data_IF_463864572080
#
_entry.id   IF_463864572080
#
_cell.length_a   1.000
_cell.length_b   1.000
_cell.length_c   1.000
_cell.angle_alpha   90.00
_cell.angle_beta   90.00
_cell.angle_gamma   90.00
#
_symmetry.space_group_name_H-M   'P 1'
#
loop_
_entity.id
_entity.type
_entity.pdbx_description
1 polymer ?
#
# COMPACT_ATOMS: atom_id res chain seq x y z
N UNK A 1 3.96 -0.24 6.95
CA UNK A 1 4.05 -1.58 6.71
C UNK A 1 2.46 -2.06 6.90
N UNK A 2 2.01 -2.80 5.89
CA UNK A 2 1.06 -3.63 6.08
C UNK A 2 0.84 -4.17 7.61
N UNK A 3 -0.13 -4.44 8.03
CA UNK A 3 -0.43 -5.65 9.03
C UNK A 3 -0.19 -6.96 8.92
N UNK A 4 -0.25 -7.31 7.82
CA UNK A 4 0.08 -8.46 7.20
C UNK A 4 1.30 -8.95 7.24
N UNK A 5 2.10 -8.10 7.22
CA UNK A 5 3.67 -8.34 6.64
C UNK A 5 4.22 -8.44 8.05
N UNK A 6 3.72 -7.38 8.86
CA UNK A 6 4.65 -7.74 10.55
C UNK A 6 4.10 -8.90 11.24
N UNK A 7 2.57 -9.23 10.55
CA UNK A 7 1.79 -11.05 11.42
C UNK A 7 3.09 -11.47 10.96
N UNK A 8 3.27 -11.92 9.29
CA UNK A 8 4.32 -12.90 8.42
C UNK A 8 5.42 -13.11 9.50
N UNK A 9 6.00 -11.93 9.58
CA UNK A 9 7.37 -11.56 9.97
C UNK A 9 7.72 -12.56 11.72
N UNK A 10 6.39 -12.17 12.24
CA UNK A 10 6.10 -12.60 13.98
C UNK A 10 5.96 -13.70 14.06
N UNK A 11 5.29 -14.44 12.71
CA UNK A 11 5.02 -16.08 12.91
C UNK A 11 6.18 -16.60 12.37
N UNK A 12 7.39 -16.15 11.35
CA UNK A 12 8.71 -16.78 10.95
C UNK A 12 9.75 -16.75 12.10
N UNK A 13 9.51 -15.36 13.22
CA UNK A 13 10.81 -15.57 14.35
C UNK A 13 9.84 -16.63 15.51
N UNK A 14 8.62 -16.50 15.47
CA UNK A 14 8.05 -17.72 16.83
C UNK A 14 8.12 -18.82 16.08
N UNK A 15 7.80 -18.97 15.17
CA UNK A 15 8.23 -20.52 14.20
C UNK A 15 9.51 -21.21 14.33
N UNK A 16 10.22 -20.35 13.93
CA UNK A 16 11.64 -20.40 13.71
C UNK A 16 12.64 -20.82 15.28
N UNK A 17 12.21 -20.06 16.09
CA UNK A 17 12.30 -20.46 17.37
C UNK A 17 12.16 -22.01 18.03
N UNK A 18 11.08 -22.32 17.06
CA UNK A 18 10.32 -23.68 17.73
C UNK A 18 11.86 -24.80 16.84
N UNK A 19 11.99 -24.60 15.73
CA UNK A 19 12.47 -25.09 14.71
C UNK A 19 11.69 -25.14 13.54
N UNK A 20 10.50 -25.00 13.28
CA UNK A 20 9.51 -25.75 12.38
C UNK A 20 10.02 -24.99 11.00
N UNK A 21 9.84 -26.14 10.25
CA UNK A 21 10.11 -25.59 9.04
C UNK A 21 9.55 -24.68 7.87
N UNK A 22 9.47 -23.92 7.61
CA UNK A 22 8.66 -22.95 6.74
C UNK A 22 9.38 -22.42 5.37
N UNK A 23 8.67 -22.03 4.43
CA UNK A 23 8.37 -21.40 2.87
C UNK A 23 7.99 -20.35 2.85
N UNK A 24 8.16 -19.17 2.60
CA UNK A 24 7.59 -18.19 2.66
C UNK A 24 7.17 -17.73 1.00
N UNK A 25 6.14 -17.74 -0.09
CA UNK A 25 5.76 -16.99 -1.13
C UNK A 25 5.27 -15.69 -1.44
N UNK A 26 6.17 -15.46 -1.83
CA UNK A 26 6.16 -13.87 -2.00
C UNK A 26 5.43 -13.36 -3.68
N UNK A 27 4.56 -12.60 -3.97
CA UNK A 27 4.31 -12.12 -5.00
C UNK A 27 5.09 -11.49 -5.90
N UNK A 28 5.77 -11.13 -6.74
CA UNK A 28 6.75 -10.41 -7.43
C UNK A 28 6.48 -9.58 -8.84
N UNK A 29 5.74 -10.43 -9.45
CA UNK A 29 5.23 -9.80 -10.68
C UNK A 29 3.64 -10.28 -10.72
N UNK A 30 2.78 -9.46 -11.94
CA UNK A 30 1.58 -9.30 -11.67
C UNK A 30 1.45 -8.95 -13.17
N UNK A 31 0.59 -9.69 -14.10
CA UNK A 31 0.23 -9.54 -15.08
C UNK A 31 -1.13 -9.87 -15.60
N UNK A 32 -2.17 -8.61 -16.16
CA UNK A 32 -3.85 -9.07 -16.15
C UNK A 32 -4.38 -8.12 -14.54
N UNK A 33 -5.60 -8.98 -14.67
CA UNK A 33 -6.73 -8.83 -13.39
C UNK A 33 -6.21 -10.12 -12.18
N UNK A 34 -5.48 -9.60 -11.22
CA UNK A 34 -5.13 -10.29 -10.25
C UNK A 34 -5.36 -9.78 -8.40
N UNK A 35 -5.99 -10.39 -7.73
CA UNK A 35 -6.57 -10.65 -6.59
C UNK A 35 -5.76 -9.57 -5.52
N UNK A 36 -4.24 -10.46 -5.83
CA UNK A 36 -2.92 -8.88 -5.34
C UNK A 36 -1.61 -8.44 -5.41
N UNK A 37 -1.11 -8.16 -5.26
CA UNK A 37 -0.53 -7.03 -5.74
C UNK A 37 1.03 -7.51 -5.64
N UNK A 38 2.34 -7.11 -6.28
CA UNK A 38 3.82 -7.36 -5.68
C UNK A 38 3.70 -6.94 -4.29
N UNK A 39 4.35 -7.69 -3.48
CA UNK A 39 4.49 -8.07 -2.13
C UNK A 39 3.53 -8.43 -0.96
N UNK A 40 2.61 -9.29 -1.85
CA UNK A 40 1.80 -9.76 -1.08
C UNK A 40 2.69 -11.27 -0.96
N UNK A 41 2.46 -11.49 0.47
CA UNK A 41 3.15 -13.49 0.97
C UNK A 41 1.67 -14.01 1.66
N UNK A 42 2.68 -15.44 1.59
CA UNK A 42 1.44 -16.10 2.27
C UNK A 42 3.20 -17.29 3.27
N UNK A 43 3.11 -17.22 4.13
CA UNK A 43 3.91 -18.56 5.04
C UNK A 43 3.22 -19.90 4.75
N UNK A 44 3.63 -20.78 4.37
CA UNK A 44 3.21 -22.08 4.71
C UNK A 44 4.25 -23.24 5.84
N UNK A 45 3.87 -23.88 6.15
CA UNK A 45 4.50 -24.41 7.35
C UNK A 45 4.35 -25.74 7.20
N UNK A 46 5.31 -26.50 7.81
CA UNK A 46 5.08 -28.37 7.41
C UNK A 46 4.34 -28.93 7.55
N UNK A 47 3.18 -28.02 8.39
CA UNK A 47 2.19 -28.55 8.24
C UNK A 47 1.03 -28.53 7.25
N UNK A 48 1.10 -27.85 6.62
CA UNK A 48 0.44 -27.13 5.70
C UNK A 48 -0.38 -25.80 6.31
N UNK A 49 0.27 -25.61 7.41
CA UNK A 49 -0.95 -24.43 7.73
C UNK A 49 -0.38 -23.13 6.95
N UNK A 50 -1.15 -21.81 6.82
CA UNK A 50 -1.30 -20.67 5.95
C UNK A 50 -1.27 -19.71 6.75
N UNK A 51 -0.19 -18.89 6.84
CA UNK A 51 -0.50 -17.16 7.23
C UNK A 51 -0.10 -16.54 6.51
N UNK A 52 -1.37 -15.52 6.17
CA UNK A 52 -1.20 -14.93 4.95
C UNK A 52 -2.00 -14.99 4.15
N UNK A 53 -1.61 -14.16 2.67
CA UNK A 53 -2.23 -14.14 1.52
C UNK A 53 -2.02 -14.42 -0.04
N UNK A 54 -2.36 -14.50 -0.59
CA UNK A 54 -1.47 -14.17 -2.11
C UNK A 54 -2.47 -14.32 -3.41
N UNK A 55 -3.89 -15.18 -3.01
CA UNK A 55 -4.79 -15.27 -3.60
C UNK A 55 -6.29 -15.62 -3.15
N UNK A 56 -7.07 -15.65 -3.80
CA UNK A 56 -8.37 -15.84 -3.06
C UNK A 56 -8.64 -17.38 -2.90
N UNK A 57 -7.72 -18.31 -2.28
CA UNK A 57 -7.65 -19.55 -1.71
C UNK A 57 -7.24 -20.52 -3.21
N UNK A 58 -7.55 -19.93 -4.50
CA UNK A 58 -7.36 -20.68 -5.88
C UNK A 58 -6.11 -21.36 -5.76
N UNK A 59 -5.03 -20.60 -5.43
CA UNK A 59 -3.45 -21.06 -5.89
C UNK A 59 -2.92 -22.07 -4.49
N UNK A 60 -3.37 -22.09 -3.05
CA UNK A 60 -3.06 -22.81 -2.43
C UNK A 60 -2.55 -23.65 -2.20
N UNK A 61 -3.65 -24.78 -2.95
CA UNK A 61 -2.92 -26.25 -2.63
C UNK A 61 -1.86 -26.22 -3.67
N UNK A 62 -1.51 -25.53 -4.61
CA UNK A 62 -0.52 -25.55 -6.08
C UNK A 62 1.01 -25.08 -4.59
N UNK A 63 0.49 -24.04 -4.15
CA UNK A 63 1.79 -23.09 -3.57
C UNK A 63 2.33 -24.05 -1.90
N UNK A 64 1.24 -24.71 -1.85
CA UNK A 64 1.48 -26.03 -0.80
C UNK A 64 2.53 -26.88 -0.81
N UNK A 65 2.21 -27.06 -2.31
CA UNK A 65 3.06 -28.42 -2.83
C UNK A 65 4.50 -28.25 -3.42
N UNK A 66 4.46 -26.50 -3.85
CA UNK A 66 5.75 -25.75 -3.96
C UNK A 66 6.72 -25.68 -2.65
N UNK A 67 5.75 -25.09 -1.94
CA UNK A 67 6.91 -24.98 -0.29
C UNK A 67 7.44 -26.23 0.09
N UNK A 68 6.23 -26.90 0.11
CA UNK A 68 7.22 -28.54 0.10
C UNK A 68 8.39 -28.79 0.05
N UNK A 69 8.56 -28.28 -1.67
CA UNK A 69 9.33 -28.97 -2.47
C UNK A 69 10.72 -28.33 -2.01
N UNK A 70 10.04 -26.78 -1.62
CA UNK A 70 11.43 -25.73 -1.16
C UNK A 70 11.75 -26.07 0.17
N UNK A 71 11.03 -26.18 1.29
CA UNK A 71 11.28 -26.62 2.29
C UNK A 71 12.38 -28.10 2.83
N UNK A 72 12.12 -29.41 1.20
CA UNK A 72 13.16 -30.29 1.40
C UNK A 72 14.31 -30.01 0.95
N UNK A 73 14.47 -29.52 0.23
CA UNK A 73 15.77 -29.05 -0.98
C UNK A 73 16.38 -27.55 -0.51
N UNK A 74 15.77 -27.05 0.15
CA UNK A 74 16.20 -25.57 0.57
C UNK A 74 16.65 -24.41 -0.39
N UNK A 75 16.03 -25.22 -1.65
CA UNK A 75 16.01 -24.13 -3.02
C UNK A 75 15.13 -22.92 -3.51
N UNK A 76 15.19 -21.75 -3.28
CA UNK A 76 13.95 -20.94 -3.37
C UNK A 76 13.58 -21.05 -5.17
N UNK A 77 12.50 -20.82 -5.39
CA UNK A 77 12.14 -21.06 -6.66
C UNK A 77 10.93 -19.72 -7.55
N UNK A 78 11.51 -19.32 -8.27
CA UNK A 78 10.52 -18.60 -9.28
C UNK A 78 9.71 -19.42 -10.00
N UNK A 79 8.26 -19.08 -9.63
CA UNK A 79 7.23 -19.97 -10.74
C UNK A 79 6.26 -19.10 -11.37
N UNK A 80 5.77 -18.93 -12.34
CA UNK A 80 4.76 -18.20 -12.95
C UNK A 80 3.25 -19.01 -13.00
N UNK A 81 2.04 -18.75 -12.64
CA UNK A 81 0.93 -18.84 -12.55
C UNK A 81 0.25 -18.09 -13.01
N UNK A 82 -0.25 -18.57 -14.49
CA UNK A 82 -1.05 -18.12 -15.68
C UNK A 82 -2.35 -18.96 -15.37
N UNK A 83 -3.06 -17.85 -15.12
CA UNK A 83 -5.02 -17.93 -14.20
C UNK A 83 -5.67 -17.19 -15.30
N UNK A 84 -4.90 -16.64 -16.57
CA UNK A 84 -5.75 -16.47 -18.00
C UNK A 84 -6.52 -17.83 -18.30
N UNK A 85 -8.04 -17.68 -18.73
CA UNK A 85 -8.29 -18.99 -18.94
C UNK A 85 -8.41 -19.26 -20.33
N UNK A 86 -7.68 -20.62 -20.52
CA UNK A 86 -7.79 -21.38 -21.71
C UNK A 86 -9.70 -21.75 -21.82
N UNK A 87 -9.84 -21.26 -22.78
CA UNK A 87 -11.62 -21.09 -23.42
C UNK A 87 -11.99 -22.93 -23.16
N UNK A 88 -11.04 -24.04 -22.86
CA UNK A 88 -11.13 -25.02 -23.18
C UNK A 88 -11.00 -25.65 -21.95
N UNK A 89 -10.83 -25.69 -20.68
CA UNK A 89 -10.31 -26.05 -19.43
C UNK A 89 -11.92 -25.67 -18.63
N UNK A 90 -12.15 -26.80 -17.95
CA UNK A 90 -13.69 -27.57 -17.20
C UNK A 90 -13.47 -26.40 -15.89
N UNK A 91 -11.83 -25.38 -15.65
CA UNK A 91 -11.63 -24.97 -14.19
C UNK A 91 -11.25 -23.16 -14.59
N UNK A 92 -11.19 -22.59 -16.12
CA UNK A 92 -11.19 -21.58 -16.01
C UNK A 92 -12.29 -20.21 -15.94
N UNK A 93 -13.43 -20.78 -15.78
CA UNK A 93 -14.37 -19.80 -15.45
C UNK A 93 -14.83 -20.05 -13.82
N UNK A 94 -14.08 -20.95 -13.16
CA UNK A 94 -14.76 -21.31 -11.76
C UNK A 94 -13.57 -20.19 -11.08
N UNK A 95 -12.32 -19.70 -11.62
CA UNK A 95 -11.23 -19.31 -10.83
C UNK A 95 -11.62 -17.70 -10.40
N UNK A 96 -12.62 -16.84 -11.67
CA UNK A 96 -12.79 -15.45 -11.62
C UNK A 96 -11.45 -14.26 -11.47
N UNK A 97 -10.28 -14.85 -11.95
CA UNK A 97 -9.16 -14.18 -11.95
C UNK A 97 -8.59 -14.59 -13.31
N UNK A 98 -8.68 -12.89 -14.24
CA UNK A 98 -8.31 -12.89 -15.71
C UNK A 98 -6.97 -12.04 -15.67
N UNK A 99 -5.51 -13.77 -15.01
CA UNK A 99 -4.30 -12.63 -14.92
C UNK A 99 -3.14 -13.53 -15.06
N UNK A 100 -2.21 -13.48 -14.94
CA UNK A 100 -1.05 -14.12 -14.62
C UNK A 100 -0.16 -13.26 -13.17
N UNK A 101 0.53 -14.01 -12.46
CA UNK A 101 1.49 -13.95 -10.89
C UNK A 101 2.60 -14.86 -11.11
N UNK A 102 3.90 -13.84 -10.97
CA UNK A 102 5.22 -14.67 -10.51
C UNK A 102 5.43 -14.63 -9.08
N UNK A 103 5.24 -15.81 -8.67
CA UNK A 103 5.40 -16.01 -7.09
C UNK A 103 7.21 -16.66 -6.91
N UNK A 104 7.82 -15.60 -5.95
CA UNK A 104 9.01 -16.78 -5.60
C UNK A 104 9.05 -17.22 -4.04
N UNK A 105 9.04 -18.62 -3.98
CA UNK A 105 8.95 -19.24 -2.81
C UNK A 105 10.71 -19.48 -2.72
N UNK A 106 10.47 -19.47 -1.31
CA UNK A 106 12.04 -19.54 -0.51
C UNK A 106 11.75 -20.73 1.19
N UNK A 107 12.91 -20.58 1.48
CA UNK A 107 12.86 -21.17 2.89
C UNK A 107 12.76 -19.23 3.75
N UNK A 108 11.80 -19.94 4.61
CA UNK A 108 11.51 -18.51 5.14
C UNK A 108 12.31 -17.68 6.04
N UNK A 109 13.76 -18.57 6.61
CA UNK A 109 14.31 -18.20 7.68
C UNK A 109 15.59 -17.43 6.04
N UNK A 110 15.88 -17.54 5.14
CA UNK A 110 16.20 -16.41 4.37
C UNK A 110 15.62 -15.13 4.24
N UNK A 111 14.08 -15.46 4.27
CA UNK A 111 13.54 -13.89 4.30
C UNK A 111 13.90 -13.63 5.54
N UNK A 112 14.07 -13.91 6.83
CA UNK A 112 13.98 -13.75 8.33
C UNK A 112 15.44 -12.87 8.04
N UNK A 113 16.16 -12.76 7.32
CA UNK A 113 17.86 -12.13 7.36
C UNK A 113 17.73 -10.76 7.35
N UNK A 114 17.06 -10.16 6.76
CA UNK A 114 16.35 -8.77 6.66
C UNK A 114 15.23 -8.52 7.89
N UNK A 115 14.32 -9.51 8.33
CA UNK A 115 13.22 -8.89 9.56
C UNK A 115 13.69 -7.86 10.95
N UNK A 116 15.11 -8.13 11.01
CA UNK A 116 15.56 -6.98 11.91
C UNK A 116 15.83 -5.87 11.43
N UNK A 117 16.01 -5.28 10.88
CA UNK A 117 16.00 -4.00 9.64
C UNK A 117 14.39 -3.26 9.50
N UNK A 118 13.70 -4.68 8.88
CA UNK A 118 12.22 -4.24 8.74
C UNK A 118 11.86 -3.89 9.83
N UNK A 119 11.74 -4.46 10.90
CA UNK A 119 11.72 -4.19 12.78
C UNK A 119 11.93 -3.04 13.02
N UNK A 120 13.21 -2.53 12.53
CA UNK A 120 13.34 -1.14 13.06
C UNK A 120 12.89 0.11 12.14
N UNK A 121 12.91 -0.36 10.24
CA UNK A 121 12.27 0.30 9.85
C UNK A 121 10.87 0.43 10.78
N UNK A 122 9.68 -0.32 10.93
CA UNK A 122 8.32 -0.43 11.38
C UNK A 122 8.93 0.83 12.66
N UNK A 123 9.55 0.27 13.71
CA UNK A 123 9.80 1.34 15.50
C UNK A 123 10.18 2.71 15.03
N UNK A 124 10.98 2.81 13.84
CA UNK A 124 11.29 4.13 13.78
C UNK A 124 10.07 5.01 12.90
N UNK A 125 8.98 4.61 11.68
CA UNK A 125 8.62 4.85 10.52
C UNK A 125 8.69 5.49 9.74
N UNK A 126 10.21 4.51 9.67
CA UNK A 126 10.95 4.96 8.11
C UNK A 126 10.41 4.43 7.32
N UNK A 127 10.37 4.30 5.92
CA UNK A 127 10.28 3.50 4.64
C UNK A 127 11.78 3.06 4.32
N UNK A 128 11.71 2.21 3.72
CA UNK A 128 13.35 0.99 3.53
C UNK A 128 12.67 0.40 2.22
N UNK A 129 13.35 0.06 1.44
CA UNK A 129 13.75 -0.68 0.11
C UNK A 129 14.12 -2.01 0.51
N UNK A 130 13.54 -2.91 0.19
CA UNK A 130 14.56 -4.27 0.11
C UNK A 130 14.50 -4.64 -1.75
N UNK A 131 15.53 -5.11 -1.72
CA UNK A 131 15.96 -5.48 -3.08
C UNK A 131 16.08 -7.29 -2.84
N UNK A 132 15.40 -7.74 -3.34
CA UNK A 132 15.49 -9.57 -3.44
C UNK A 132 15.99 -9.91 -4.86
N UNK A 133 16.97 -10.96 -4.99
CA UNK A 133 17.83 -11.59 -6.05
C UNK A 133 16.77 -12.42 -6.17
N UNK A 134 16.41 -12.62 -7.76
CA UNK A 134 15.30 -13.65 -7.57
C UNK A 134 15.44 -14.46 -8.85
N UNK A 135 16.59 -13.53 -9.66
CA UNK A 135 17.63 -14.93 -10.44
C UNK A 135 19.45 -13.64 -11.15
N UNK A 136 20.02 -14.66 -11.16
CA UNK A 136 21.08 -13.62 -11.71
C UNK A 136 22.69 -15.06 -12.08
N UNK A 137 22.63 -14.37 -13.19
CA UNK A 137 23.96 -14.41 -14.24
C UNK A 137 25.15 -14.44 -13.86
N UNK A 138 25.54 -13.84 -12.94
CA UNK A 138 26.54 -12.80 -12.02
C UNK A 138 26.87 -13.78 -11.12
N UNK A 139 28.65 -14.17 -11.25
CA UNK A 139 29.04 -14.93 -10.20
C UNK A 139 29.32 -14.54 -8.94
N UNK A 140 29.01 -15.33 -7.71
CA UNK A 140 28.86 -15.36 -6.55
C UNK A 140 27.67 -14.19 -6.41
N UNK A 141 26.27 -14.14 -6.88
CA UNK A 141 25.10 -13.15 -6.41
C UNK A 141 24.08 -14.54 -6.69
N UNK A 142 23.66 -14.62 -5.63
CA UNK A 142 23.18 -15.65 -5.11
C UNK A 142 21.29 -15.89 -4.97
N UNK A 143 20.52 -16.37 -5.90
CA UNK A 143 19.19 -16.18 -5.32
C UNK A 143 18.75 -16.00 -4.15
N UNK A 144 17.74 -15.12 -3.79
CA UNK A 144 17.36 -15.23 -2.06
C UNK A 144 18.32 -14.25 -1.64
N UNK A 145 19.44 -13.70 -1.90
CA UNK A 145 20.15 -12.40 -1.48
C UNK A 145 19.38 -11.50 -1.26
N UNK A 146 19.70 -10.69 -0.42
CA UNK A 146 18.72 -9.72 -0.04
C UNK A 146 20.27 -8.32 0.35
N UNK A 147 19.73 -7.59 -0.17
CA UNK A 147 20.30 -5.78 0.28
C UNK A 147 18.89 -4.98 0.80
N UNK A 148 18.91 -3.71 1.83
CA UNK A 148 18.57 -2.99 2.59
C UNK A 148 18.63 -1.81 2.09
N UNK A 149 17.82 -0.94 1.82
CA UNK A 149 18.42 0.53 1.28
C UNK A 149 17.57 1.28 1.89
N UNK A 150 17.75 2.57 2.83
CA UNK A 150 17.07 3.57 3.46
C UNK A 150 17.03 4.43 2.60
N UNK A 151 15.74 5.53 2.76
CA UNK A 151 16.32 7.12 2.09
C UNK A 151 17.10 7.97 2.17
N UNK A 152 18.15 7.61 2.99
CA UNK A 152 19.63 8.29 3.28
C UNK A 152 20.61 7.93 2.35
N UNK A 153 20.05 7.07 1.67
CA UNK A 153 21.51 5.72 1.17
C UNK A 153 21.82 4.76 2.13
N UNK A 154 22.20 5.04 2.96
CA UNK A 154 22.41 3.69 4.03
C UNK A 154 22.32 2.29 3.34
N UNK A 155 23.12 0.73 3.65
CA UNK A 155 22.44 0.25 3.05
C UNK A 155 22.86 -0.90 4.44
N UNK A 156 22.19 -2.02 4.23
CA UNK A 156 22.38 -2.94 5.08
C UNK A 156 22.19 -4.43 4.02
N UNK A 157 23.32 -5.22 4.43
CA UNK A 157 23.36 -6.73 3.82
C UNK A 157 24.27 -6.37 2.64
N UNK A 158 24.16 -7.44 1.81
CA UNK A 158 25.10 -7.34 0.51
C UNK A 158 24.33 -8.46 -0.77
N UNK A 159 24.36 -8.23 -1.78
CA UNK A 159 24.12 -9.12 -3.03
C UNK A 159 24.97 -9.96 -3.14
N UNK A 160 26.50 -10.00 -2.66
CA UNK A 160 27.49 -10.77 -2.86
C UNK A 160 28.13 -10.12 -3.97
N UNK A 161 28.51 -8.60 -4.49
CA UNK A 161 28.57 -8.29 -5.34
C UNK A 161 28.41 -7.02 -5.53
N UNK A 162 29.68 -6.00 -5.65
CA UNK A 162 29.65 -4.65 -4.93
C UNK A 162 28.92 -3.58 -6.41
N UNK A 163 29.07 -3.66 -7.88
CA UNK A 163 28.27 -3.41 -8.78
C UNK A 163 27.11 -3.89 -8.64
N UNK A 164 26.84 -4.83 -8.54
CA UNK A 164 25.01 -5.23 -8.48
C UNK A 164 24.77 -4.71 -7.13
N UNK A 165 25.67 -4.22 -5.79
CA UNK A 165 25.13 -3.62 -4.35
C UNK A 165 24.48 -1.90 -4.87
N UNK A 166 25.54 -1.44 -6.20
CA UNK A 166 25.18 0.08 -6.75
C UNK A 166 24.37 -0.09 -7.61
N UNK A 167 23.76 -1.11 -8.60
CA UNK A 167 22.85 -0.90 -9.33
C UNK A 167 21.58 -0.82 -8.34
N UNK A 168 21.45 -2.27 -7.60
CA UNK A 168 20.65 -2.20 -6.91
C UNK A 168 19.74 -1.17 -5.76
N UNK A 169 20.88 -0.03 -5.37
CA UNK A 169 20.67 0.57 -4.39
C UNK A 169 20.16 1.58 -5.37
N UNK A 170 20.83 2.05 -6.48
CA UNK A 170 20.54 3.04 -7.56
C UNK A 170 18.82 2.85 -8.09
N UNK A 171 18.26 1.36 -8.12
CA UNK A 171 16.99 0.95 -8.42
C UNK A 171 16.01 1.19 -7.38
N UNK A 172 16.73 0.89 -5.61
CA UNK A 172 15.66 1.73 -4.78
C UNK A 172 15.55 2.00 -4.47
N UNK A 173 16.76 3.55 -4.30
CA UNK A 173 16.50 4.78 -4.34
C UNK A 173 15.04 5.03 -5.45
N UNK A 174 15.12 5.05 -6.62
CA UNK A 174 14.00 5.50 -7.49
C UNK A 174 12.81 4.95 -6.92
N UNK A 175 12.99 3.52 -6.99
CA UNK A 175 11.34 2.82 -5.93
C UNK A 175 10.97 3.26 -4.82
N UNK A 176 11.76 3.81 -3.88
CA UNK A 176 11.46 4.96 -2.96
C UNK A 176 10.75 6.11 -3.32
N UNK A 177 11.50 6.90 -4.23
CA UNK A 177 11.13 8.59 -4.66
C UNK A 177 9.52 7.91 -5.26
N UNK A 178 9.44 7.00 -6.28
CA UNK A 178 7.93 6.57 -6.45
C UNK A 178 7.16 5.93 -5.72
N UNK A 179 7.34 5.25 -4.62
CA UNK A 179 6.76 4.46 -3.55
C UNK A 179 5.96 3.14 -4.36
N UNK A 180 6.88 2.83 -5.27
CA UNK A 180 6.44 1.47 -6.21
C UNK A 180 7.61 0.15 -6.10
N UNK A 181 7.03 -0.69 -5.98
CA UNK A 181 7.66 -2.26 -5.55
C UNK A 181 7.61 -2.70 -7.19
N UNK A 182 9.03 -3.01 -7.36
CA UNK A 182 8.69 -3.25 -9.43
C UNK A 182 9.63 -4.52 -9.46
N UNK A 183 9.65 -5.81 -10.45
CA UNK A 183 10.56 -6.80 -10.87
C UNK A 183 11.00 -5.87 -11.82
N UNK A 184 12.59 -5.89 -11.72
CA UNK A 184 13.09 -5.42 -13.29
C UNK A 184 14.24 -5.76 -12.83
N UNK A 185 15.29 -6.23 -14.31
CA UNK A 185 16.94 -6.60 -14.19
C UNK A 185 18.32 -5.60 -14.37
N UNK A 186 18.57 -5.86 -13.44
CA UNK A 186 20.04 -5.02 -13.44
C UNK A 186 21.43 -5.63 -14.21
N UNK A 187 21.22 -4.52 -15.06
CA UNK A 187 22.56 -5.01 -16.11
C UNK A 187 24.23 -4.50 -15.20
N UNK A 188 24.94 -5.66 -15.22
CA UNK A 188 26.41 -5.05 -14.60
C UNK A 188 27.44 -5.47 -15.13
N UNK A 189 28.29 -5.45 -15.46
CA UNK A 189 29.66 -5.60 -16.30
C UNK A 189 29.58 -7.75 -16.32
N UNK A 190 29.06 -8.52 -15.38
CA UNK A 190 28.98 -9.90 -14.96
C UNK A 190 28.28 -10.21 -15.68
N UNK A 191 27.24 -10.03 -16.10
CA UNK A 191 25.58 -10.47 -16.13
C UNK A 191 24.56 -9.74 -16.05
N UNK A 192 23.68 -10.37 -16.04
CA UNK A 192 22.44 -9.66 -15.41
C UNK A 192 21.66 -10.41 -14.40
N UNK A 193 21.41 -9.32 -13.42
CA UNK A 193 20.38 -9.58 -11.92
C UNK A 193 19.37 -9.28 -12.24
N UNK A 194 17.56 -10.36 -12.30
CA UNK A 194 16.52 -9.91 -12.14
C UNK A 194 16.34 -10.19 -10.46
N UNK A 195 15.71 -8.59 -9.83
CA UNK A 195 15.50 -8.79 -8.71
C UNK A 195 14.20 -8.21 -8.55
N UNK A 196 13.78 -8.25 -7.42
CA UNK A 196 12.40 -7.63 -6.36
C UNK A 196 12.92 -6.34 -6.13
N UNK A 197 12.47 -5.21 -5.80
CA UNK A 197 12.81 -4.21 -5.41
C UNK A 197 11.87 -3.56 -4.93
N UNK A 198 11.44 -3.69 -3.04
CA UNK A 198 9.93 -4.02 -2.51
C UNK A 198 10.31 -2.75 -1.71
N UNK A 199 9.10 -1.58 -2.26
CA UNK A 199 9.08 -0.71 -1.37
C UNK A 199 8.45 -0.69 0.04
N UNK A 200 8.65 -0.75 1.04
CA UNK A 200 7.73 -0.93 2.31
C UNK A 200 7.81 0.59 3.08
N UNK A 201 6.38 0.86 3.06
CA UNK A 201 6.42 2.13 3.94
C UNK A 201 5.52 2.03 4.86
N UNK A 202 5.70 2.77 6.05
CA UNK A 202 5.07 2.78 7.45
C UNK A 202 3.27 3.08 7.33
N UNK A 203 2.82 2.15 8.08
CA UNK A 203 1.30 2.83 8.13
C UNK A 203 1.14 4.03 8.14
N UNK A 204 -0.22 4.64 7.50
CA UNK A 204 -0.67 5.90 7.46
C UNK A 204 -0.95 6.40 8.55
N UNK A 205 -0.15 7.57 9.34
CA UNK A 205 -0.63 7.50 10.26
C UNK A 205 -2.24 8.81 10.35
N UNK A 206 -3.43 8.44 11.14
CA UNK A 206 -4.91 9.46 11.13
C UNK A 206 -4.36 10.04 12.84
N UNK A 207 -4.81 11.47 12.43
CA UNK A 207 -4.94 12.26 13.75
C UNK A 207 -5.92 12.63 13.70
N UNK A 208 -6.90 12.05 14.54
CA UNK A 208 -8.31 12.53 15.20
C UNK A 208 -8.41 13.82 15.69
N UNK A 209 -8.85 15.15 15.69
CA UNK A 209 -9.03 16.35 16.17
C UNK A 209 -10.42 16.41 16.55
N UNK A 210 -10.84 15.62 18.19
CA UNK A 210 -12.15 16.02 18.38
C UNK A 210 -12.33 14.25 19.13
N UNK A 211 -12.57 14.01 20.85
CA UNK A 211 -13.07 12.66 20.86
C UNK A 211 -14.20 12.20 21.51
N UNK A 212 -14.72 13.25 20.21
CA UNK A 212 -16.60 12.55 20.40
C UNK A 212 -17.07 11.35 20.08
N UNK A 213 -18.26 11.42 20.27
CA UNK A 213 -18.71 9.72 19.67
C UNK A 213 -18.69 9.32 18.64
N UNK A 214 -18.54 10.00 17.12
CA UNK A 214 -18.46 10.40 16.19
C UNK A 214 -17.22 9.63 15.77
N UNK A 215 -15.80 9.99 16.46
CA UNK A 215 -14.33 9.80 16.62
C UNK A 215 -14.04 8.29 16.52
N UNK A 216 -14.82 7.45 17.54
CA UNK A 216 -15.07 6.31 17.95
C UNK A 216 -15.04 5.33 16.68
N UNK A 217 -16.11 5.45 15.61
CA UNK A 217 -16.33 4.22 14.30
C UNK A 217 -14.47 4.69 13.82
N UNK A 218 -14.53 5.75 13.61
CA UNK A 218 -13.57 6.11 12.55
C UNK A 218 -11.91 5.84 13.46
N UNK A 219 -11.88 5.77 14.53
CA UNK A 219 -10.86 4.91 15.11
C UNK A 219 -10.55 3.29 14.93
N UNK A 220 -11.77 2.67 15.03
CA UNK A 220 -11.82 1.63 14.63
C UNK A 220 -11.73 1.38 13.35
N UNK A 221 -12.27 2.15 12.54
CA UNK A 221 -12.55 1.74 10.87
C UNK A 221 -10.71 2.04 10.55
N UNK A 222 -10.22 3.01 10.99
CA UNK A 222 -8.82 2.90 10.60
C UNK A 222 -7.76 1.97 10.98
N UNK A 223 -7.74 1.54 12.72
CA UNK A 223 -7.13 0.60 12.60
C UNK A 223 -7.36 -0.87 11.94
N UNK A 224 -8.92 -1.35 11.75
CA UNK A 224 -9.18 -2.30 11.09
C UNK A 224 -8.21 -2.14 9.46
N UNK A 225 -8.04 -1.01 9.13
CA UNK A 225 -7.61 -0.76 7.66
C UNK A 225 -5.99 -0.87 7.93
N UNK A 226 -5.75 -0.88 8.99
CA UNK A 226 -4.22 -1.02 9.44
C UNK A 226 -3.39 0.73 9.26
N UNK A 227 -4.22 1.21 9.64
CA UNK A 227 -3.74 2.63 9.55
C UNK A 227 -3.61 3.12 11.45
N UNK A 228 -2.80 4.04 11.75
CA UNK A 228 -2.64 4.20 13.20
C UNK A 228 -3.27 5.49 13.52
N UNK A 229 -4.24 5.14 13.87
CA UNK A 229 -5.10 6.30 14.78
C UNK A 229 -4.64 7.31 16.27
N UNK A 230 -4.41 8.47 16.13
CA UNK A 230 -4.27 9.63 17.00
C UNK A 230 -5.08 9.99 17.26
N UNK A 231 -5.90 9.97 18.50
CA UNK A 231 -6.62 10.50 19.02
C UNK A 231 -6.07 11.72 19.76
N UNK A 232 -6.40 13.42 19.16
CA UNK A 232 -6.34 14.53 20.03
C UNK A 232 -7.19 15.87 20.57
N UNK A 233 -7.17 15.39 21.87
CA UNK A 233 -8.23 16.55 22.32
C UNK A 233 -8.13 17.29 23.73
N UNK A 234 -8.45 18.04 24.32
CA UNK A 234 -8.36 19.08 25.93
C UNK A 234 -8.76 18.24 27.05
N UNK A 235 -9.87 17.41 26.57
CA UNK A 235 -10.44 16.66 27.60
C UNK A 235 -10.01 15.40 27.86
N UNK A 236 -8.97 15.60 28.66
CA UNK A 236 -8.80 14.07 28.81
C UNK A 236 -9.10 12.84 29.53
N UNK A 237 -10.50 13.39 30.26
CA UNK A 237 -10.93 12.04 30.62
C UNK A 237 -11.97 10.99 29.22
N UNK A 238 -11.64 11.83 28.17
CA UNK A 238 -12.21 11.20 26.85
C UNK A 238 -11.45 10.63 26.33
N UNK A 239 -9.94 10.84 26.09
CA UNK A 239 -8.51 9.96 26.06
C UNK A 239 -8.09 8.55 26.77
N UNK A 240 -9.20 7.69 26.56
CA UNK A 240 -9.03 6.51 27.17
C UNK A 240 -8.87 5.43 26.26
N UNK A 241 -8.81 4.56 26.80
CA UNK A 241 -8.81 2.71 26.25
C UNK A 241 -9.83 1.89 26.03
N UNK A 242 -10.67 2.29 26.85
CA UNK A 242 -11.99 1.85 26.98
C UNK A 242 -12.60 2.66 25.89
N UNK A 243 -12.44 3.54 25.74
CA UNK A 243 -13.64 4.67 25.01
C UNK A 243 -12.90 4.33 23.00
N UNK A 244 -11.54 4.26 23.28
CA UNK A 244 -10.64 3.77 21.71
C UNK A 244 -9.72 2.81 22.16
N UNK A 245 -10.44 1.78 22.20
CA UNK A 245 -9.48 0.28 22.68
C UNK A 245 -8.24 0.67 21.42
N UNK A 246 -8.93 0.40 20.09
CA UNK A 246 -7.89 0.57 18.82
C UNK A 246 -6.97 1.69 18.38
N UNK A 247 -7.06 2.73 19.11
CA UNK A 247 -6.44 4.07 19.10
C UNK A 247 -4.77 3.53 19.36
N UNK A 248 -3.49 4.34 18.34
CA UNK A 248 -2.51 4.07 18.64
C UNK A 248 -2.18 4.68 19.34
N UNK A 249 -2.41 6.12 19.81
CA UNK A 249 -2.16 7.04 20.72
C UNK A 249 -3.14 7.83 20.99
N UNK A 250 -3.00 8.64 22.29
CA UNK A 250 -3.52 9.69 23.07
C UNK A 250 -2.41 11.25 22.86
N UNK A 251 -2.85 12.35 22.54
CA UNK A 251 -2.52 13.53 22.49
C UNK A 251 -3.33 14.56 23.52
N UNK A 252 -2.82 14.81 24.52
CA UNK A 252 -4.05 16.28 25.75
C UNK A 252 -3.58 17.11 25.14
N UNK A 253 -4.06 18.40 24.02
CA UNK A 253 -3.84 19.47 23.82
C UNK A 253 -4.66 20.48 24.18
N UNK A 254 -4.28 21.34 25.19
CA UNK A 254 -5.07 22.38 25.31
C UNK A 254 -5.41 23.97 24.37
N UNK A 255 -4.12 23.53 23.12
CA UNK A 255 -4.19 24.72 22.61
C UNK A 255 -3.82 23.94 21.09
N UNK A 256 -5.10 23.61 20.66
CA UNK A 256 -5.19 23.22 19.06
C UNK A 256 -3.95 23.67 18.09
N UNK A 257 -3.77 25.21 18.27
CA UNK A 257 -2.25 25.92 17.04
C UNK A 257 -0.96 24.86 17.33
N UNK A 258 -0.66 24.43 18.45
CA UNK A 258 0.44 23.13 18.53
C UNK A 258 0.21 21.99 18.18
N UNK A 259 -0.97 21.72 17.70
CA UNK A 259 -0.86 20.12 17.01
C UNK A 259 0.23 20.23 16.06
N UNK A 260 0.60 20.89 15.34
CA UNK A 260 1.45 20.17 14.11
C UNK A 260 2.75 20.20 14.87
N UNK A 261 3.52 21.05 15.57
CA UNK A 261 4.23 20.93 16.42
C UNK A 261 4.75 19.68 17.18
N UNK A 262 3.84 19.34 18.13
CA UNK A 262 3.59 18.46 18.61
C UNK A 262 3.56 16.88 17.88
N UNK A 263 2.81 17.10 16.70
CA UNK A 263 2.64 15.60 15.83
C UNK A 263 3.95 15.53 14.97
N UNK A 264 3.92 16.59 14.41
CA UNK A 264 5.64 16.83 13.57
C UNK A 264 4.58 15.78 12.20
N UNK A 265 4.01 16.29 11.78
CA UNK A 265 3.06 15.16 10.65
C UNK A 265 3.99 15.63 9.48
N UNK A 266 3.91 14.28 8.29
CA UNK A 266 4.75 13.67 7.30
C UNK A 266 3.78 13.79 6.48
N UNK A 267 4.01 13.66 4.68
CA UNK A 267 3.45 13.26 3.68
C UNK A 267 1.99 11.75 4.18
N UNK A 268 2.62 11.16 4.96
CA UNK A 268 1.69 9.85 5.47
C UNK A 268 0.54 10.43 6.31
N UNK A 269 0.92 11.21 7.03
CA UNK A 269 -0.30 11.95 8.08
C UNK A 269 -1.59 12.73 7.49
N UNK A 270 -2.19 11.87 7.99
CA UNK A 270 -4.26 12.53 7.35
C UNK A 270 -4.25 13.03 8.80
N UNK A 271 -5.39 14.27 8.97
CA UNK A 271 -5.47 14.76 9.85
C UNK A 271 -7.74 14.88 9.55
N UNK A 272 -7.95 14.89 10.65
CA UNK A 272 -9.78 14.72 10.54
C UNK A 272 -9.78 15.86 12.01
N UNK A 273 -10.73 16.95 11.48
CA UNK A 273 -11.20 17.49 12.26
C UNK A 273 -12.64 17.82 12.51
N UNK A 274 -12.51 17.10 13.74
CA UNK A 274 -14.24 16.77 14.42
C UNK A 274 -14.74 17.55 16.01
N UNK A 275 -14.19 18.23 15.92
CA UNK A 275 -14.45 18.90 17.78
C UNK A 275 -15.53 19.40 17.87
N UNK A 276 -16.81 19.57 16.35
CA UNK A 276 -18.08 20.42 17.44
C UNK A 276 -18.05 21.82 17.69
N UNK A 277 -16.57 22.29 17.93
CA UNK A 277 -16.14 23.68 18.22
C UNK A 277 -15.45 24.73 17.31
N UNK A 278 -15.91 25.38 16.47
CA UNK A 278 -16.04 26.66 15.97
C UNK A 278 -14.24 26.69 15.84
N UNK A 279 -13.98 27.44 16.96
CA UNK A 279 -12.65 27.96 17.63
C UNK A 279 -12.06 27.25 17.48
N UNK A 280 -12.10 25.99 17.88
CA UNK A 280 -11.35 24.71 17.73
C UNK A 280 -11.01 24.37 16.45
N UNK A 281 -11.77 23.73 15.79
CA UNK A 281 -11.48 23.87 14.21
C UNK A 281 -10.42 24.76 13.73
N UNK A 282 -10.93 25.89 13.31
CA UNK A 282 -10.45 26.92 13.19
C UNK A 282 -8.97 27.01 13.33
N UNK A 283 -8.42 26.51 14.98
CA UNK A 283 -7.24 26.69 14.88
C UNK A 283 -6.34 25.26 14.72
N UNK A 284 -7.15 24.04 14.72
CA UNK A 284 -6.90 23.07 14.36
C UNK A 284 -6.22 23.17 13.09
N UNK A 285 -7.14 23.43 11.61
CA UNK A 285 -7.20 23.81 10.56
C UNK A 285 -5.97 24.43 10.38
N UNK A 286 -5.74 25.36 11.19
CA UNK A 286 -4.48 26.39 11.26
C UNK A 286 -3.33 25.99 11.65
N UNK A 287 -2.97 25.12 12.20
CA UNK A 287 -2.14 24.21 12.72
C UNK A 287 -1.57 23.11 11.76
N UNK A 288 -2.60 22.99 10.72
CA UNK A 288 -1.58 21.92 9.54
C UNK A 288 -1.31 22.57 8.45
N UNK A 289 -1.72 23.98 7.91
CA UNK A 289 -1.59 24.67 7.22
C UNK A 289 0.13 24.85 6.79
N UNK A 290 0.70 24.67 5.88
CA UNK A 290 1.81 24.31 5.30
C UNK A 290 2.61 23.75 5.74
N UNK A 291 2.03 22.79 6.29
CA UNK A 291 2.44 21.16 6.61
C UNK A 291 2.33 20.28 5.18
N UNK A 292 3.43 19.12 5.73
CA UNK A 292 3.41 17.87 4.58
C UNK A 292 2.14 16.92 4.71
N UNK A 293 1.55 17.49 5.71
CA UNK A 293 -0.15 16.07 5.76
C UNK A 293 -0.63 16.36 4.62
N UNK A 294 -1.25 14.67 4.00
CA UNK A 294 -1.41 14.60 3.07
C UNK A 294 -2.97 14.89 2.42
N UNK A 295 -3.62 15.57 4.00
CA UNK A 295 -5.41 15.57 4.16
C UNK A 295 -5.47 16.07 5.36
N UNK A 296 -6.74 17.13 5.08
CA UNK A 296 -6.91 18.00 6.25
C UNK A 296 -8.35 17.92 6.04
N UNK A 297 -9.42 16.86 6.71
CA UNK A 297 -10.62 16.55 6.77
C UNK A 297 -11.36 18.02 7.48
N UNK A 298 -12.94 18.42 7.73
CA UNK A 298 -13.68 19.13 8.31
C UNK A 298 -14.68 18.76 8.49
N UNK A 299 -14.98 17.97 9.69
CA UNK A 299 -16.51 17.44 10.14
C UNK A 299 -17.52 18.87 10.05
N UNK A 300 -18.38 18.98 9.14
CA UNK A 300 -19.81 20.07 8.76
C UNK A 300 -19.77 20.90 7.79
N UNK A 301 -20.58 21.44 7.19
CA UNK A 301 -21.43 22.01 6.07
C UNK A 301 -19.62 23.09 5.92
N UNK A 302 -19.82 22.60 4.31
CA UNK A 302 -18.96 23.80 3.92
C UNK A 302 -18.75 25.06 4.11
N UNK A 303 -20.05 25.73 4.15
CA UNK A 303 -20.20 26.92 4.97
C UNK A 303 -18.96 27.66 6.28
N UNK A 304 -18.95 26.01 7.00
CA UNK A 304 -18.27 26.30 8.20
C UNK A 304 -16.69 26.50 7.87
N UNK A 305 -16.39 25.74 7.25
CA UNK A 305 -15.16 25.74 6.08
C UNK A 305 -14.75 27.46 5.63
N UNK A 306 -15.88 28.00 5.05
CA UNK A 306 -15.87 29.09 4.49
C UNK A 306 -15.60 29.90 5.28
N UNK A 307 -16.44 30.07 6.25
CA UNK A 307 -16.21 31.08 7.50
C UNK A 307 -14.60 30.94 8.14
N UNK A 308 -14.14 29.68 8.15
CA UNK A 308 -12.71 29.60 8.97
C UNK A 308 -11.85 30.57 7.84
N UNK A 309 -11.90 29.89 6.79
CA UNK A 309 -10.64 31.01 5.68
C UNK A 309 -11.10 31.87 6.12
N UNK A 310 -12.36 32.68 6.07
CA UNK A 310 -12.42 33.93 5.86
C UNK A 310 -11.94 34.38 7.55
N UNK A 311 -11.98 34.03 8.52
CA UNK A 311 -11.79 34.69 9.68
C UNK A 311 -9.46 34.72 9.54
N UNK A 312 -9.61 33.64 9.40
CA UNK A 312 -7.86 33.32 9.17
C UNK A 312 -7.28 34.24 8.07
N UNK A 313 -8.04 34.81 7.43
CA UNK A 313 -7.45 35.69 6.27
C UNK A 313 -7.94 37.04 6.71
N UNK A 314 -8.34 37.41 7.91
CA UNK A 314 -8.64 38.74 8.69
C UNK A 314 -7.65 38.73 9.64
N UNK A 315 -7.19 37.33 9.93
CA UNK A 315 -5.77 37.02 10.64
C UNK A 315 -4.27 37.33 10.41
N UNK A 316 -4.69 37.60 9.06
CA UNK A 316 -3.57 37.73 8.25
C UNK A 316 -3.03 36.69 7.71
N UNK A 317 -3.64 35.36 7.70
CA UNK A 317 -3.18 34.07 7.54
C UNK A 317 -3.76 33.86 6.12
N UNK A 318 -2.98 33.55 5.00
CA UNK A 318 -3.62 32.65 3.71
C UNK A 318 -3.11 31.24 3.48
N UNK A 319 -4.05 30.51 3.41
CA UNK A 319 -3.49 29.49 2.89
C UNK A 319 -2.93 29.49 1.52
N UNK A 320 -1.92 28.23 0.85
CA UNK A 320 -1.81 28.61 -0.34
C UNK A 320 -2.92 27.49 -1.26
N UNK A 321 -2.63 27.73 -2.49
CA UNK A 321 -3.04 26.60 -3.28
C UNK A 321 -2.93 25.07 -3.04
N UNK A 322 -1.67 24.63 -2.65
CA UNK A 322 -1.73 23.51 -2.16
C UNK A 322 -2.42 22.68 -0.77
N UNK A 323 -2.20 24.13 0.02
CA UNK A 323 -3.39 24.05 1.40
C UNK A 323 -4.98 23.59 1.12
N UNK A 324 -4.97 24.55 0.17
CA UNK A 324 -6.48 24.83 -0.26
C UNK A 324 -7.23 22.88 -0.93
N UNK A 325 -5.98 22.25 -1.94
CA UNK A 325 -6.17 21.46 -2.26
C UNK A 325 -6.05 19.94 -1.32
N UNK A 326 -5.74 20.47 -0.20
CA UNK A 326 -5.28 18.75 0.85
C UNK A 326 -6.72 19.73 1.98
N UNK A 327 -7.82 20.25 1.77
CA UNK A 327 -8.71 20.70 2.70
C UNK A 327 -10.27 19.93 2.35
N UNK A 328 -10.55 19.03 2.71
CA UNK A 328 -11.89 18.42 2.48
C UNK A 328 -12.96 18.74 3.16
N UNK A 329 -13.88 19.56 2.79
CA UNK A 329 -14.77 20.02 4.20
C UNK A 329 -15.83 20.34 3.19
N UNK A 330 -17.67 19.63 3.27
CA UNK A 330 -17.47 18.02 4.54
C UNK A 330 -17.06 16.96 3.79
N UNK A 331 -15.90 16.95 4.86
CA UNK A 331 -15.25 14.94 5.06
C UNK A 331 -15.62 13.92 4.31
N UNK A 332 -15.57 13.42 3.69
CA UNK A 332 -16.11 12.00 3.61
C UNK A 332 -16.43 12.17 2.32
N UNK A 333 -16.67 10.79 1.25
CA UNK A 333 -17.51 10.58 0.11
C UNK A 333 -19.03 11.17 0.27
N UNK A 334 -19.77 11.57 -0.39
CA UNK A 334 -21.10 11.66 -0.93
C UNK A 334 -21.82 10.01 -1.59
N UNK A 335 -22.14 9.70 -0.11
CA UNK A 335 -22.65 8.06 -0.19
C UNK A 335 -24.08 8.14 0.54
N UNK A 336 -24.49 9.23 0.86
CA UNK A 336 -25.55 9.70 1.66
C UNK A 336 -25.51 9.04 3.29
N UNK A 337 -24.73 9.16 3.69
CA UNK A 337 -24.06 8.55 5.22
C UNK A 337 -24.98 10.08 6.26
N UNK A 338 -25.30 9.49 7.10
CA UNK A 338 -26.42 9.86 8.21
C UNK A 338 -25.66 9.62 9.45
N UNK A 339 -25.30 8.30 10.02
CA UNK A 339 -24.99 7.75 11.65
C UNK A 339 -23.58 7.97 11.36
N UNK A 340 -22.77 8.18 12.63
CA UNK A 340 -21.57 8.20 13.01
C UNK A 340 -20.65 6.86 12.41
N UNK A 341 -21.17 5.88 12.48
CA UNK A 341 -20.60 4.71 11.82
C UNK A 341 -20.74 4.82 9.75
N UNK A 342 -21.55 5.51 9.21
CA UNK A 342 -21.30 5.91 8.09
C UNK A 342 -20.80 6.74 7.36
N UNK A 343 -20.52 8.27 7.98
CA UNK A 343 -19.79 9.04 8.26
C UNK A 343 -18.56 8.57 8.38
N UNK A 344 -18.26 8.15 9.39
CA UNK A 344 -16.60 7.28 9.57
C UNK A 344 -16.24 6.71 8.37
N UNK A 345 -17.12 5.62 7.81
CA UNK A 345 -16.86 4.92 7.02
C UNK A 345 -16.78 5.85 5.68
N UNK A 346 -17.72 6.57 4.82
CA UNK A 346 -17.81 7.65 4.29
C UNK A 346 -15.80 8.35 4.65
N UNK A 347 -15.95 8.95 5.32
CA UNK A 347 -14.56 9.51 5.50
C UNK A 347 -13.39 8.56 5.28
N UNK A 348 -13.42 7.32 5.90
CA UNK A 348 -12.05 6.35 5.41
C UNK A 348 -12.10 6.12 3.78
N UNK A 349 -13.39 5.80 3.16
CA UNK A 349 -13.12 5.82 2.11
C UNK A 349 -12.57 6.65 1.18
N UNK A 350 -12.91 8.07 1.42
CA UNK A 350 -11.88 9.34 1.18
C UNK A 350 -10.71 9.18 1.12
N UNK A 351 -10.28 9.34 2.61
CA UNK A 351 -8.70 8.91 2.63
C UNK A 351 -8.00 8.09 2.01
N UNK A 352 -8.96 6.83 1.20
CA UNK A 352 -8.26 5.79 0.59
C UNK A 352 -7.76 6.27 -0.78
N UNK A 353 -9.38 6.85 -1.40
CA UNK A 353 -9.29 7.56 -2.44
C UNK A 353 -7.82 8.92 -3.13
N UNK A 354 -7.82 9.19 -1.48
CA UNK A 354 -6.91 10.16 -1.52
C UNK A 354 -5.12 10.05 -1.91
N UNK A 355 -5.33 8.85 -0.70
CA UNK A 355 -3.87 7.86 -0.28
C UNK A 355 -4.06 7.65 -1.81
N UNK A 356 -4.48 7.05 -2.02
CA UNK A 356 -4.19 6.07 -3.94
C UNK A 356 -4.32 7.15 -5.38
N UNK A 357 -4.31 8.39 -4.92
CA UNK A 357 -4.48 9.28 -6.32
C UNK A 357 -5.95 8.77 -6.87
N UNK A 358 -6.90 8.14 -5.92
CA UNK A 358 -7.79 8.24 -6.91
C UNK A 358 -8.86 8.88 -7.15
N UNK A 359 -10.24 9.06 -8.06
CA UNK A 359 -11.01 9.44 -7.73
C UNK A 359 -12.53 8.55 -7.57
N UNK A 360 -12.74 8.56 -6.21
CA UNK A 360 -13.71 7.59 -5.69
C UNK A 360 -14.92 8.05 -7.03
N UNK A 361 -15.74 6.44 -7.63
CA UNK A 361 -16.89 6.45 -8.23
C UNK A 361 -17.23 4.92 -7.84
N UNK A 362 -18.52 4.83 -8.86
CA UNK A 362 -18.58 2.87 -8.92
C UNK A 362 -16.89 2.11 -9.88
N UNK A 363 -16.89 1.38 -9.40
CA UNK A 363 -15.72 0.54 -10.42
C UNK A 363 -16.52 0.20 -11.30
N UNK A 364 -17.90 -0.60 -11.87
CA UNK A 364 -18.19 -0.70 -12.77
C UNK A 364 -18.25 0.32 -13.88
N UNK A 365 -17.91 1.40 -13.81
CA UNK A 365 -17.56 2.56 -14.71
C UNK A 365 -16.63 3.30 -15.44
N UNK A 366 -15.51 2.23 -14.49
CA UNK A 366 -14.19 1.97 -14.92
C UNK A 366 -13.79 1.43 -16.13
N UNK A 367 -12.80 2.02 -16.77
CA UNK A 367 -12.24 1.46 -18.28
C UNK A 367 -10.75 1.09 -17.64
N UNK A 368 -10.48 -0.03 -17.99
CA UNK A 368 -9.01 -0.67 -17.83
C UNK A 368 -9.20 -1.32 -16.33
N UNK A 369 -7.97 -1.64 -16.30
CA UNK A 369 -7.55 -2.58 -14.93
C UNK A 369 -7.74 -1.92 -13.71
N UNK A 370 -8.31 -2.73 -12.70
CA UNK A 370 -8.84 -2.16 -11.61
C UNK A 370 -7.46 -1.95 -10.72
N UNK A 371 -6.79 -2.44 -11.18
CA UNK A 371 -5.51 -1.91 -10.07
C UNK A 371 -4.10 -1.16 -10.16
N UNK A 372 -4.59 0.21 -11.49
CA UNK A 372 -3.76 1.13 -11.48
C UNK A 372 -3.88 2.10 -11.07
N UNK A 373 -2.79 2.34 -10.22
CA UNK A 373 -2.46 3.61 -9.80
C UNK A 373 -3.13 4.78 -9.95
N UNK A 374 -3.03 5.61 -10.51
CA UNK A 374 -3.55 6.67 -11.04
C UNK A 374 -4.94 6.61 -11.83
N UNK A 375 -6.10 7.34 -11.88
CA UNK A 375 -6.89 7.63 -13.22
C UNK A 375 -5.93 8.32 -14.10
N UNK A 376 -6.21 7.69 -15.23
CA UNK A 376 -6.34 8.45 -16.37
C UNK A 376 -6.49 9.92 -16.45
N UNK A 377 -5.55 10.74 -16.58
CA UNK A 377 -6.06 12.24 -16.96
C UNK A 377 -7.26 12.24 -17.95
N UNK A 378 -7.79 12.87 -17.73
CA UNK A 378 -9.56 12.81 -18.93
C UNK A 378 -9.05 13.90 -19.86
N UNK A 379 -8.08 14.30 -20.13
CA UNK A 379 -7.21 14.84 -21.68
C UNK A 379 -6.51 13.80 -22.52
N UNK A 380 -5.79 12.59 -21.50
CA UNK A 380 -5.56 11.37 -22.04
C UNK A 380 -6.14 11.00 -22.99
N UNK A 381 -6.67 10.43 -24.30
CA UNK A 381 -7.01 9.25 -25.02
C UNK A 381 -6.51 7.99 -24.38
N UNK A 382 -7.39 7.24 -24.08
CA UNK A 382 -6.35 5.73 -23.82
C UNK A 382 -5.40 5.54 -25.03
N UNK A 383 -4.15 5.72 -23.79
CA UNK A 383 -3.36 4.57 -24.17
C UNK A 383 -3.43 2.96 -24.40
N UNK A 384 -3.82 2.63 -25.14
CA UNK A 384 -4.00 1.38 -25.75
C UNK A 384 -2.53 0.79 -25.55
N UNK A 385 -2.22 -0.12 -24.41
CA UNK A 385 -1.35 -1.23 -24.34
C UNK A 385 -1.77 -2.34 -25.54
N UNK A 386 -0.92 -2.52 -26.50
CA UNK A 386 -1.26 -2.98 -27.39
C UNK A 386 -1.94 -4.58 -26.87
N UNK A 387 -3.15 -4.79 -26.82
CA UNK A 387 -3.39 -6.68 -26.52
C UNK A 387 -2.45 -7.15 -27.30
N UNK A 388 -1.49 -8.62 -26.64
CA UNK A 388 -0.68 -9.45 -27.64
C UNK A 388 -1.81 -10.19 -28.16
N UNK A 389 -2.91 -10.36 -27.89
CA UNK A 389 -3.76 -11.73 -28.45
C UNK A 389 -5.21 -10.98 -29.67
N UNK A 390 -5.24 -9.95 -30.01
CA UNK A 390 -6.15 -9.58 -30.89
C UNK A 390 -6.18 -9.87 -32.51
N UNK A 391 -6.34 -11.06 -32.55
CA UNK A 391 -6.60 -11.95 -33.93
C UNK A 391 -6.83 -10.91 -35.25
N UNK A 392 -5.82 -10.68 -36.39
CA UNK A 392 -6.39 -9.48 -37.09
C UNK A 392 -7.08 -10.02 -37.79
N UNK A 393 -8.37 -8.76 -37.95
CA UNK A 393 -9.34 -8.32 -38.31
C UNK A 393 -8.79 -8.91 -40.11
N UNK A 394 -9.51 -9.74 -40.65
CA UNK A 394 -9.50 -10.08 -41.96
C UNK A 394 -9.81 -9.31 -42.94
N UNK A 395 -9.24 -8.06 -44.07
CA UNK A 395 -9.24 -7.21 -44.35
C UNK A 395 -10.61 -7.33 -45.75
N UNK A 396 -11.57 -6.74 -45.87
CA UNK A 396 -12.78 -7.16 -46.90
C UNK A 396 -12.33 -6.91 -48.58
N UNK A 397 -12.11 -8.50 -48.63
CA UNK A 397 -11.58 -8.50 -50.22
C UNK A 397 -12.76 -7.81 -51.07
N UNK A 398 -12.93 -7.25 -52.11
CA UNK A 398 -13.67 -6.78 -52.87
C UNK A 398 -14.11 -7.50 -54.08
N UNK A 399 -15.13 -7.91 -53.74
CA UNK A 399 -15.91 -8.80 -54.71
C UNK A 399 -15.94 -8.25 -55.77
N UNK A 400 -15.52 -8.30 -57.25
CA UNK A 400 -15.95 -7.39 -58.63
C UNK A 400 -16.98 -8.61 -59.32
N UNK A 401 -18.24 -7.14 -59.24
CA UNK A 401 -19.60 -7.77 -59.84
C UNK A 401 -19.22 -7.95 -61.42
N UNK A 402 -19.41 -8.63 -61.75
CA UNK A 402 -18.90 -8.96 -63.48
C UNK A 402 -20.56 -9.09 -64.03
N UNK A 403 -21.04 -8.14 -64.33
CA UNK A 403 -22.48 -8.27 -65.30
C UNK A 403 -22.25 -8.56 -66.53
N UNK A 404 -23.13 -10.24 -67.12
CA UNK A 404 -23.32 -10.62 -68.51
C UNK A 404 -24.78 -11.31 -67.48
#
# INVERSE_FOLDING_TARGET
>A
MSSEIADVLEAIETLSERGEKMALATVVAVRGSTYRRPGARLLVRDGGELIGNISGGCLDGDVQELARQVMGNGQARLVDFDLTADDEAVWGWGLGCNGAMELFVEPAEKAFEVAGALRRAVEEEREVSVVTVIESSVDGVERGARLVVHPDGHREKSLGNAEVDDAAAAAAGAALAKGLSIKQDLEVAGGVVTAFVEVLEPSPRLLICGAGHDAIPLVRFAAALGWRPVVIDDRERFLTKDRFPEADGFISLSRPLGAANMTKPDRRTFVVVMTHNYLRDKDYIHSFLGTDVAYIGSLGPRKRLDAVLTDLAKEGIEPSEEDLEKIHAPAGLDVGAEGPEEVAWAIMAELLAVRTGRRAGFLRDRKGHIHTRADPDPGSGPELDPDPASPATPTPTEASVGVA
#
